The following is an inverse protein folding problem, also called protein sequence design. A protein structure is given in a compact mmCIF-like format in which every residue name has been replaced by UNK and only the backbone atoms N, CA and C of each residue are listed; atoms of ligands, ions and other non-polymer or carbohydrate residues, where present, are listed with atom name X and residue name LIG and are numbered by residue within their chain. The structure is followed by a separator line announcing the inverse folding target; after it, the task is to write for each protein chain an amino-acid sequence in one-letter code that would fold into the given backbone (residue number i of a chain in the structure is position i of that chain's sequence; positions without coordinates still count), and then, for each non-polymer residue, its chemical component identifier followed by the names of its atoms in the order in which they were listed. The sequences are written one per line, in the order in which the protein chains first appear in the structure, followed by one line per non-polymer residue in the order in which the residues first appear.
data_IF_359202763909
#
_entry.id   IF_359202763909
#
_cell.length_a   1.000
_cell.length_b   1.000
_cell.length_c   1.000
_cell.angle_alpha   90.00
_cell.angle_beta   90.00
_cell.angle_gamma   90.00
#
_symmetry.space_group_name_H-M   'P 1'
#
loop_
_entity.id
_entity.type
_entity.pdbx_description
1 polymer ?
#
# COMPACT_ATOMS: atom_id res chain seq x y z
N UNK A 1 -50.35 14.29 47.17
CA UNK A 1 -48.98 15.30 47.09
C UNK A 1 -48.01 14.08 47.50
N UNK A 2 -46.58 13.72 46.91
CA UNK A 2 -46.02 14.53 46.00
C UNK A 2 -45.49 13.82 44.46
N UNK A 3 -45.41 14.85 44.06
CA UNK A 3 -45.07 14.38 42.38
C UNK A 3 -42.94 14.53 42.75
N UNK A 4 -42.66 13.50 42.14
CA UNK A 4 -41.06 13.73 42.12
C UNK A 4 -40.63 12.89 40.54
N UNK A 5 -40.64 13.27 39.95
CA UNK A 5 -40.01 12.80 38.27
C UNK A 5 -38.90 14.24 38.14
N UNK A 6 -37.57 13.74 37.76
CA UNK A 6 -36.68 14.50 37.18
C UNK A 6 -35.50 13.34 36.79
N UNK A 7 -36.12 12.48 35.56
CA UNK A 7 -35.26 11.96 34.47
C UNK A 7 -34.35 13.27 34.06
N UNK A 8 -33.31 13.71 34.17
CA UNK A 8 -32.13 14.17 33.34
C UNK A 8 -32.18 13.88 32.28
N UNK A 9 -32.22 14.62 31.37
CA UNK A 9 -32.31 13.61 29.83
C UNK A 9 -30.58 13.73 29.07
N UNK A 10 -30.31 12.39 28.91
CA UNK A 10 -29.29 11.78 28.34
C UNK A 10 -29.04 12.26 27.14
N UNK A 11 -28.90 13.84 26.54
CA UNK A 11 -28.67 14.51 25.15
C UNK A 11 -27.03 14.21 24.88
N UNK A 12 -26.52 12.84 25.68
CA UNK A 12 -25.07 12.72 25.34
C UNK A 12 -25.15 11.11 24.75
N UNK A 13 -26.08 10.81 24.47
CA UNK A 13 -26.49 9.46 23.80
C UNK A 13 -26.23 9.86 21.84
N UNK A 14 -27.47 10.81 21.75
CA UNK A 14 -27.53 10.90 20.26
C UNK A 14 -25.66 11.90 19.53
N UNK A 15 -25.12 12.70 20.48
CA UNK A 15 -23.66 13.19 20.08
C UNK A 15 -22.74 12.00 20.41
N UNK A 16 -22.71 11.16 21.05
CA UNK A 16 -21.51 10.05 21.13
C UNK A 16 -21.97 8.71 20.09
N UNK A 17 -23.63 8.66 19.25
CA UNK A 17 -23.90 7.94 18.29
C UNK A 17 -23.31 8.75 16.69
N UNK A 18 -23.61 10.03 16.50
CA UNK A 18 -22.79 10.92 15.61
C UNK A 18 -21.22 10.67 15.82
N UNK A 19 -20.68 10.83 16.63
CA UNK A 19 -19.66 10.95 16.69
C UNK A 19 -19.01 9.75 16.18
N UNK A 20 -19.58 8.60 16.68
CA UNK A 20 -19.23 7.33 16.67
C UNK A 20 -19.58 6.73 15.03
N UNK A 21 -20.83 7.42 14.01
CA UNK A 21 -21.03 7.45 13.18
C UNK A 21 -20.01 8.50 11.82
N UNK A 22 -18.96 9.73 12.45
CA UNK A 22 -18.30 10.03 12.03
C UNK A 22 -17.00 9.43 11.74
N UNK A 23 -16.34 8.74 12.63
CA UNK A 23 -15.05 8.09 12.87
C UNK A 23 -15.51 6.89 12.04
N UNK A 24 -16.48 6.09 11.81
CA UNK A 24 -17.00 5.01 11.21
C UNK A 24 -17.19 5.46 9.52
N UNK A 25 -17.44 6.33 9.37
CA UNK A 25 -17.41 7.02 8.28
C UNK A 25 -16.27 7.33 7.77
N UNK A 26 -15.04 7.71 8.40
CA UNK A 26 -14.04 8.33 8.16
C UNK A 26 -13.01 6.73 7.85
N UNK A 27 -13.14 5.58 8.23
CA UNK A 27 -12.46 4.26 8.13
C UNK A 27 -12.73 3.75 7.48
N UNK A 28 -14.42 3.99 6.96
CA UNK A 28 -14.81 3.42 5.88
C UNK A 28 -14.58 3.97 4.40
N UNK A 29 -14.25 4.97 4.28
CA UNK A 29 -13.81 6.60 3.42
C UNK A 29 -12.17 5.49 2.97
N UNK A 30 -11.65 5.29 4.05
CA UNK A 30 -9.84 5.17 4.45
C UNK A 30 -10.05 3.98 3.76
N UNK A 31 -10.75 2.93 4.06
CA UNK A 31 -10.11 1.35 3.85
C UNK A 31 -10.49 1.25 1.99
N UNK A 32 -11.42 2.21 1.58
CA UNK A 32 -11.79 1.67 0.13
C UNK A 32 -10.87 2.60 -0.86
N UNK A 33 -10.45 3.62 -0.44
CA UNK A 33 -9.15 4.16 -1.23
C UNK A 33 -7.80 3.30 -0.74
N UNK A 34 -7.59 3.09 0.48
CA UNK A 34 -5.90 2.62 0.49
C UNK A 34 -5.83 1.35 -0.30
N UNK A 35 -4.67 1.64 -1.43
CA UNK A 35 -4.15 -0.05 -1.96
C UNK A 35 -2.97 -0.30 -1.68
N UNK A 36 -2.51 0.85 -1.04
CA UNK A 36 -1.04 -0.20 -0.54
C UNK A 36 -0.84 -0.45 0.92
N UNK A 37 -1.52 0.04 1.81
CA UNK A 37 -1.11 -1.21 3.18
C UNK A 37 -1.50 -2.43 2.88
N UNK A 38 -2.25 -3.22 2.29
CA UNK A 38 -3.31 -4.64 1.67
C UNK A 38 -1.84 -4.89 1.24
N UNK A 39 -0.91 -4.45 0.45
CA UNK A 39 0.12 -4.62 -0.27
C UNK A 39 1.84 -5.65 0.10
N UNK A 40 2.19 -4.78 1.66
CA UNK A 40 2.81 -4.72 1.97
C UNK A 40 3.04 -5.31 3.58
N UNK A 41 3.72 -5.89 4.01
CA UNK A 41 3.60 -6.56 5.14
C UNK A 41 3.43 -5.52 6.40
N UNK A 42 2.32 -5.57 7.49
CA UNK A 42 1.97 -4.82 8.32
C UNK A 42 2.27 -5.16 9.86
N UNK A 43 2.38 -4.46 10.97
CA UNK A 43 2.62 -5.07 11.67
C UNK A 43 2.25 -4.04 12.77
N UNK A 44 1.23 -4.33 13.86
CA UNK A 44 1.03 -3.56 15.03
C UNK A 44 1.79 -3.34 16.14
N UNK A 45 1.93 -2.10 16.60
CA UNK A 45 2.90 -1.93 18.10
C UNK A 45 1.56 -2.02 19.21
N UNK A 46 1.67 -2.28 19.98
CA UNK A 46 0.54 -1.78 21.43
C UNK A 46 1.33 -0.63 22.26
N UNK A 47 2.93 -0.74 22.31
CA UNK A 47 3.64 0.09 22.76
C UNK A 47 5.28 0.00 22.32
N UNK A 48 6.10 1.24 22.61
CA UNK A 48 7.50 1.31 21.93
C UNK A 48 7.32 2.23 20.59
N UNK A 49 8.38 2.79 20.61
CA UNK A 49 8.50 3.77 19.29
C UNK A 49 9.69 2.90 18.06
N UNK A 50 9.54 1.56 17.99
CA UNK A 50 10.10 0.84 17.22
C UNK A 50 9.44 -0.86 16.86
N UNK A 51 9.61 -1.18 16.06
CA UNK A 51 9.20 -2.77 15.12
C UNK A 51 10.59 -2.96 14.64
N UNK A 52 10.56 -4.63 14.89
CA UNK A 52 11.29 -5.09 14.34
C UNK A 52 10.49 -6.32 13.18
N UNK A 53 11.64 -6.35 12.15
CA UNK A 53 11.50 -7.43 11.45
C UNK A 53 12.50 -8.28 11.24
N UNK A 54 12.19 -9.86 11.26
CA UNK A 54 13.45 -10.51 11.08
C UNK A 54 13.28 -10.34 9.57
N UNK A 55 14.65 -10.36 8.87
CA UNK A 55 14.42 -10.78 7.37
C UNK A 55 15.52 -11.58 7.45
N UNK A 56 15.40 -13.28 6.71
CA UNK A 56 15.85 -14.19 6.77
C UNK A 56 16.73 -14.38 5.09
N UNK A 57 18.14 -14.75 5.03
CA UNK A 57 18.64 -15.25 3.67
C UNK A 57 18.05 -16.26 2.79
N UNK A 58 18.05 -16.29 2.02
CA UNK A 58 17.95 -18.41 1.56
C UNK A 58 18.67 -18.89 1.75
N UNK A 59 18.84 -20.57 2.61
CA UNK A 59 19.65 -20.90 2.77
C UNK A 59 20.24 -21.67 1.62
N UNK A 60 21.60 -21.52 1.68
CA UNK A 60 22.68 -22.47 0.49
C UNK A 60 22.51 -23.66 0.64
N UNK A 61 22.41 -24.05 -0.86
CA UNK A 61 22.14 -25.71 -0.60
C UNK A 61 23.76 -26.73 -0.58
N UNK A 62 24.49 -25.38 -0.30
CA UNK A 62 25.98 -25.95 0.44
C UNK A 62 25.92 -26.34 1.86
N UNK A 63 24.80 -26.18 2.70
CA UNK A 63 24.37 -26.65 3.98
C UNK A 63 24.27 -28.14 3.97
N UNK A 64 23.49 -28.27 3.14
CA UNK A 64 23.13 -29.97 2.90
C UNK A 64 24.19 -30.67 3.20
N UNK A 65 24.67 -31.25 4.03
CA UNK A 65 25.32 -32.30 4.68
C UNK A 65 25.41 -33.99 4.74
N UNK A 66 25.49 -34.68 3.68
CA UNK A 66 25.55 -35.92 3.90
C UNK A 66 26.54 -36.74 4.90
N UNK A 67 25.55 -37.20 5.90
CA UNK A 67 25.83 -37.65 7.29
C UNK A 67 26.41 -38.97 7.04
N UNK A 68 27.37 -39.02 7.86
CA UNK A 68 28.25 -40.54 8.37
C UNK A 68 27.99 -40.72 9.00
N UNK A 69 27.63 -42.17 9.37
CA UNK A 69 27.03 -42.56 10.76
C UNK A 69 28.31 -42.91 11.67
N UNK A 70 27.92 -42.21 12.79
CA UNK A 70 28.93 -41.66 13.95
C UNK A 70 29.77 -40.44 13.71
N UNK A 71 29.60 -39.53 12.88
CA UNK A 71 30.17 -38.13 12.98
C UNK A 71 29.33 -37.18 13.51
N UNK A 72 29.66 -36.24 14.01
CA UNK A 72 28.66 -34.85 14.23
C UNK A 72 27.91 -34.21 13.64
N UNK A 73 27.03 -33.90 13.53
CA UNK A 73 26.16 -33.18 12.30
C UNK A 73 26.47 -31.91 12.80
N UNK A 74 27.39 -30.89 12.09
CA UNK A 74 27.97 -29.85 11.89
C UNK A 74 26.72 -29.03 11.35
N UNK A 75 26.23 -28.40 12.60
CA UNK A 75 25.08 -27.10 12.13
C UNK A 75 25.32 -25.52 11.54
N UNK A 76 24.62 -25.25 10.50
CA UNK A 76 25.36 -23.78 9.52
C UNK A 76 24.21 -22.84 10.08
N UNK A 77 24.52 -21.92 10.77
CA UNK A 77 23.67 -20.96 10.88
C UNK A 77 23.42 -19.67 10.25
N UNK A 78 22.02 -20.19 9.98
CA UNK A 78 21.49 -19.53 8.80
C UNK A 78 21.68 -17.93 9.54
N UNK A 79 22.01 -16.98 8.04
CA UNK A 79 22.25 -15.52 8.31
C UNK A 79 20.64 -14.63 8.61
N UNK A 80 20.24 -14.65 9.60
CA UNK A 80 19.18 -13.81 9.90
C UNK A 80 19.77 -12.46 10.69
N UNK A 81 18.72 -11.65 9.85
CA UNK A 81 19.04 -10.25 10.37
C UNK A 81 18.08 -9.28 10.78
N UNK A 82 17.99 -8.28 11.22
CA UNK A 82 16.64 -7.47 11.94
C UNK A 82 16.73 -6.08 11.21
N UNK A 83 16.00 -5.73 10.86
CA UNK A 83 15.82 -4.55 10.20
C UNK A 83 14.64 -3.45 11.80
N UNK A 84 15.33 -2.41 12.06
CA UNK A 84 14.03 -2.03 12.68
C UNK A 84 13.47 -0.58 11.96
N UNK A 85 11.73 -0.80 11.74
CA UNK A 85 11.47 0.76 11.86
C UNK A 85 11.00 1.52 12.87
N UNK A 86 10.94 2.73 12.66
CA UNK A 86 10.02 3.64 13.90
C UNK A 86 9.17 4.21 13.31
N UNK A 87 8.85 4.79 14.38
CA UNK A 87 7.43 5.77 14.21
C UNK A 87 7.44 7.08 15.33
N UNK A 88 7.67 7.97 14.17
CA UNK A 88 8.57 9.59 14.62
C UNK A 88 7.20 10.27 15.26
N UNK A 89 6.46 10.58 13.76
CA UNK A 89 5.23 11.18 14.07
C UNK A 89 4.15 10.98 13.65
N UNK A 90 3.15 11.67 14.36
CA UNK A 90 1.56 11.30 14.39
C UNK A 90 1.31 12.58 12.96
N UNK A 91 0.23 11.95 12.03
CA UNK A 91 -0.16 12.73 11.02
C UNK A 91 -1.46 13.26 11.64
N UNK A 92 -2.10 14.45 11.23
CA UNK A 92 -3.62 14.89 11.45
C UNK A 92 -3.98 15.80 10.62
N UNK A 93 -5.38 15.00 10.20
CA UNK A 93 -5.90 16.22 8.90
C UNK A 93 -7.28 16.64 10.08
N UNK A 94 -7.33 17.93 10.28
CA UNK A 94 -8.43 18.60 11.09
C UNK A 94 -8.92 19.51 10.51
N UNK A 95 -10.33 19.47 10.64
CA UNK A 95 -12.03 20.53 9.97
C UNK A 95 -12.12 21.38 10.87
N UNK A 96 -12.72 22.56 10.74
CA UNK A 96 -13.16 23.50 12.14
C UNK A 96 -14.63 23.57 11.34
N UNK A 97 -15.30 23.71 12.19
CA UNK A 97 -17.58 23.91 12.12
C UNK A 97 -17.71 24.67 12.85
N UNK A 98 -17.88 26.04 12.53
CA UNK A 98 -18.40 26.86 13.34
C UNK A 98 -20.00 26.22 13.62
N UNK A 99 -20.51 27.01 15.24
CA UNK A 99 -21.37 26.02 15.50
C UNK A 99 -23.15 26.76 14.76
N UNK A 100 -22.63 28.21 14.48
CA UNK A 100 -24.01 28.53 13.85
C UNK A 100 -24.17 28.40 12.60
N UNK A 101 -23.27 28.22 11.42
CA UNK A 101 -22.87 27.35 10.47
C UNK A 101 -23.42 26.09 10.08
N UNK A 102 -23.05 25.65 11.25
CA UNK A 102 -23.80 23.99 11.28
C UNK A 102 -25.24 24.28 11.32
N UNK A 103 -25.97 25.08 11.79
CA UNK A 103 -27.35 25.57 12.15
C UNK A 103 -27.99 25.81 11.15
N UNK A 104 -27.31 26.93 10.49
CA UNK A 104 -27.81 27.37 8.97
C UNK A 104 -27.49 26.65 7.93
N UNK A 105 -26.81 25.88 8.02
CA UNK A 105 -26.70 24.62 6.88
C UNK A 105 -27.94 23.97 6.17
N UNK A 106 -28.34 23.94 5.12
CA UNK A 106 -29.44 23.44 4.97
C UNK A 106 -29.25 21.87 4.49
N UNK A 107 -28.33 21.17 4.67
CA UNK A 107 -27.73 19.53 4.49
C UNK A 107 -26.62 19.63 5.43
N UNK A 108 -26.19 18.11 5.92
CA UNK A 108 -25.10 17.38 6.56
C UNK A 108 -23.53 17.76 6.35
N UNK A 109 -23.21 18.62 6.79
CA UNK A 109 -22.14 18.52 6.50
C UNK A 109 -20.87 17.85 7.02
N UNK A 110 -21.15 17.29 8.10
CA UNK A 110 -20.62 16.29 8.72
C UNK A 110 -19.88 15.09 7.85
N UNK A 111 -20.58 14.86 7.39
CA UNK A 111 -20.59 13.19 6.38
C UNK A 111 -19.57 13.78 5.29
N UNK A 112 -20.08 14.62 4.59
CA UNK A 112 -18.50 15.07 3.34
C UNK A 112 -17.44 15.53 3.67
N UNK A 113 -17.28 16.01 5.44
CA UNK A 113 -16.37 16.34 5.86
C UNK A 113 -15.48 14.75 5.91
N UNK A 114 -16.25 13.93 6.64
CA UNK A 114 -15.12 12.41 6.79
C UNK A 114 -15.00 11.85 5.80
N UNK A 115 -16.07 11.65 4.97
CA UNK A 115 -15.18 11.00 3.79
C UNK A 115 -14.19 12.15 2.50
N UNK A 116 -13.84 13.09 2.83
CA UNK A 116 -13.16 13.83 1.84
C UNK A 116 -11.57 13.91 3.55
N UNK A 117 -11.87 13.71 4.19
CA UNK A 117 -10.98 13.26 5.46
C UNK A 117 -10.18 12.23 5.30
N UNK A 118 -10.98 10.44 5.03
CA UNK A 118 -10.90 9.62 4.97
C UNK A 118 -9.81 9.57 3.65
N UNK A 119 -9.70 9.80 2.07
CA UNK A 119 -9.72 10.45 1.45
C UNK A 119 -8.40 10.95 1.41
N UNK A 120 -7.63 11.86 1.37
CA UNK A 120 -6.86 12.43 1.85
C UNK A 120 -5.86 11.96 2.68
N UNK A 121 -6.44 11.51 3.76
CA UNK A 121 -5.28 10.49 4.65
C UNK A 121 -5.12 9.34 3.82
N UNK A 122 -5.69 8.49 3.20
CA UNK A 122 -5.74 7.21 2.82
C UNK A 122 -4.45 7.97 1.16
N UNK A 123 -4.78 8.86 0.44
CA UNK A 123 -3.99 9.15 -0.55
C UNK A 123 -2.60 9.44 -0.22
N UNK A 124 -2.20 9.77 0.57
CA UNK A 124 -1.10 10.58 1.64
C UNK A 124 -0.27 9.12 1.91
N UNK A 125 -0.92 8.30 2.40
CA UNK A 125 -0.23 6.86 2.62
C UNK A 125 0.13 6.05 1.36
N UNK A 126 -0.54 6.30 0.53
CA UNK A 126 -0.29 5.84 -0.74
C UNK A 126 0.67 5.95 -1.15
N UNK A 127 0.87 7.63 -1.63
CA UNK A 127 2.03 7.99 -2.22
C UNK A 127 3.33 7.94 -1.06
N UNK A 128 2.92 7.80 -0.26
CA UNK A 128 4.59 7.34 0.48
C UNK A 128 4.98 6.07 0.54
N UNK A 129 4.10 5.07 0.55
CA UNK A 129 4.08 4.02 0.34
C UNK A 129 4.85 3.55 -1.04
N UNK A 130 4.15 4.41 -2.04
CA UNK A 130 4.94 3.81 -3.35
C UNK A 130 6.20 4.65 -3.73
N UNK A 131 6.57 5.65 -3.49
CA UNK A 131 7.70 6.77 -3.31
C UNK A 131 8.73 5.40 -2.65
N UNK A 132 8.02 4.26 -0.95
CA UNK A 132 9.45 3.90 -0.19
C UNK A 132 9.60 3.25 -1.31
N UNK A 133 8.76 2.23 -2.28
CA UNK A 133 9.20 0.90 -2.93
C UNK A 133 9.87 1.43 -3.96
N UNK A 134 9.52 2.63 -4.42
CA UNK A 134 10.45 2.64 -6.00
C UNK A 134 12.04 3.31 -5.38
N UNK A 135 11.85 4.39 -4.39
CA UNK A 135 13.70 4.71 -4.13
C UNK A 135 13.81 4.02 -3.52
N UNK A 136 13.73 3.82 -2.19
CA UNK A 136 14.65 3.38 -0.81
C UNK A 136 14.97 1.41 -1.18
N UNK A 137 13.99 1.05 -1.61
CA UNK A 137 14.28 -0.33 -2.05
C UNK A 137 15.21 -0.81 -2.66
N UNK A 138 15.54 -0.14 -4.26
CA UNK A 138 16.28 -0.69 -5.11
C UNK A 138 17.86 -0.32 -4.02
N UNK A 139 17.59 0.99 -3.84
CA UNK A 139 18.74 1.73 -3.39
C UNK A 139 18.94 1.15 -1.68
N UNK A 140 18.47 -0.47 -1.54
CA UNK A 140 18.94 -1.21 -0.35
C UNK A 140 20.32 -2.22 -0.73
N UNK A 141 21.59 -2.00 0.90
CA UNK A 141 22.76 -2.99 0.09
C UNK A 141 21.51 -4.13 0.69
N UNK A 142 21.98 -5.60 -0.28
CA UNK A 142 21.24 -6.82 -0.30
C UNK A 142 22.28 -7.64 1.15
N UNK A 143 21.62 -8.12 2.10
CA UNK A 143 22.43 -8.79 2.71
C UNK A 143 22.95 -10.28 2.95
N UNK A 144 23.67 -11.06 3.20
CA UNK A 144 24.26 -12.10 2.84
C UNK A 144 22.75 -13.34 2.64
N UNK A 145 22.83 -13.67 1.42
CA UNK A 145 21.66 -14.65 1.25
C UNK A 145 20.31 -13.58 0.47
N UNK A 146 20.24 -12.34 0.23
CA UNK A 146 19.50 -11.69 0.07
C UNK A 146 20.33 -11.58 -1.77
N UNK A 147 18.98 -11.60 -2.53
CA UNK A 147 19.39 -10.70 -3.64
C UNK A 147 19.26 -9.25 -4.05
N UNK A 148 20.04 -8.27 -4.87
CA UNK A 148 19.24 -7.27 -4.94
C UNK A 148 18.09 -6.66 -5.88
N UNK A 149 17.12 -5.82 -5.52
CA UNK A 149 16.18 -5.64 -6.83
C UNK A 149 17.06 -5.36 -8.23
N UNK A 150 16.08 -5.84 -9.30
CA UNK A 150 16.38 -6.06 -10.69
C UNK A 150 15.56 -4.80 -11.01
N UNK A 151 16.22 -3.73 -12.25
CA UNK A 151 15.64 -2.73 -12.47
C UNK A 151 15.83 -3.75 -14.27
N UNK A 152 14.47 -3.27 -15.22
CA UNK A 152 14.42 -4.10 -16.28
C UNK A 152 14.17 -2.85 -17.10
N UNK A 153 14.69 -2.78 -18.23
CA UNK A 153 14.06 -1.36 -19.42
C UNK A 153 13.21 -2.44 -20.16
N UNK A 154 12.18 -1.86 -20.09
CA UNK A 154 11.36 -1.66 -21.03
C UNK A 154 11.41 -1.05 -22.87
N UNK A 155 12.09 -1.93 -23.39
CA UNK A 155 12.70 -1.84 -24.58
C UNK A 155 12.39 -1.47 -25.47
N UNK A 156 12.00 -0.13 -26.43
CA UNK A 156 11.18 0.65 -27.11
C UNK A 156 10.06 1.10 -26.85
N UNK A 157 9.60 1.13 -25.55
CA UNK A 157 8.44 2.26 -24.67
C UNK A 157 8.64 3.37 -25.34
N UNK A 158 9.70 4.07 -25.36
CA UNK A 158 9.87 5.82 -25.31
C UNK A 158 9.64 5.69 -26.87
N UNK A 159 9.74 4.96 -27.97
CA UNK A 159 10.07 5.18 -29.10
C UNK A 159 8.77 4.76 -29.88
N UNK A 160 7.79 4.22 -29.07
CA UNK A 160 6.30 3.46 -29.59
C UNK A 160 5.83 4.91 -30.04
N UNK A 161 4.47 5.25 -30.64
CA UNK A 161 3.68 6.29 -31.32
C UNK A 161 2.58 6.27 -30.76
N UNK A 162 2.15 4.37 -30.48
CA UNK A 162 0.92 3.95 -30.68
C UNK A 162 0.40 3.15 -28.96
N UNK A 163 -0.54 3.10 -29.14
CA UNK A 163 -1.15 2.93 -27.25
C UNK A 163 -0.95 1.41 -27.59
N UNK A 164 -0.81 0.46 -28.45
CA UNK A 164 -0.40 -1.04 -28.68
C UNK A 164 0.93 -1.27 -29.05
N UNK A 165 1.18 -0.82 -29.45
CA UNK A 165 3.36 -0.78 -29.27
C UNK A 165 3.72 -0.45 -28.07
N UNK A 166 2.87 0.42 -26.98
CA UNK A 166 3.78 0.61 -25.87
C UNK A 166 3.35 -0.44 -24.79
N UNK A 167 1.85 -1.17 -24.81
CA UNK A 167 1.49 -1.92 -24.41
C UNK A 167 1.86 -3.45 -24.37
N UNK A 168 2.72 -3.73 -25.55
CA UNK A 168 3.16 -4.89 -26.03
C UNK A 168 5.00 -4.77 -25.46
N UNK A 169 5.25 -3.60 -25.36
CA UNK A 169 6.15 -3.51 -24.55
C UNK A 169 6.85 -3.36 -23.11
N UNK A 170 5.72 -3.54 -22.53
CA UNK A 170 5.45 -3.62 -21.00
C UNK A 170 4.68 -4.91 -20.64
N UNK A 171 4.01 -5.19 -21.19
CA UNK A 171 3.84 -7.05 -21.43
C UNK A 171 5.38 -7.78 -21.81
N UNK A 172 6.26 -7.63 -22.37
CA UNK A 172 7.08 -8.18 -22.83
C UNK A 172 8.09 -7.89 -21.70
N UNK A 173 8.15 -6.61 -21.27
CA UNK A 173 9.27 -6.25 -19.56
C UNK A 173 8.20 -7.02 -19.00
N UNK A 174 6.97 -7.59 -18.39
CA UNK A 174 6.83 -7.94 -17.20
C UNK A 174 7.27 -9.45 -17.72
N UNK A 175 7.32 -9.93 -18.49
CA UNK A 175 7.30 -11.09 -18.59
C UNK A 175 9.39 -11.82 -18.41
N UNK A 176 9.88 -10.72 -19.05
CA UNK A 176 11.27 -11.06 -18.22
C UNK A 176 11.45 -10.35 -16.95
N UNK A 177 10.76 -9.88 -16.36
CA UNK A 177 10.28 -9.71 -14.98
C UNK A 177 9.98 -11.11 -14.04
N UNK A 178 9.12 -11.21 -14.49
CA UNK A 178 8.73 -12.95 -14.06
C UNK A 178 10.20 -13.54 -14.48
N UNK A 179 10.62 -14.16 -14.69
CA UNK A 179 12.08 -14.78 -15.18
C UNK A 179 12.72 -14.19 -14.22
N UNK A 180 13.27 -13.12 -14.16
CA UNK A 180 14.49 -12.51 -13.25
C UNK A 180 13.99 -12.53 -11.47
N UNK A 181 12.83 -13.14 -11.23
CA UNK A 181 11.89 -13.15 -9.64
C UNK A 181 11.97 -14.93 -9.95
N UNK A 182 12.01 -15.64 -10.70
CA UNK A 182 12.24 -16.71 -10.71
C UNK A 182 13.49 -17.38 -9.98
N UNK A 183 14.58 -16.34 -11.06
CA UNK A 183 15.69 -16.37 -10.88
C UNK A 183 15.92 -16.31 -9.57
N UNK A 184 16.02 -15.28 -8.66
CA UNK A 184 15.44 -15.38 -7.46
C UNK A 184 15.10 -16.39 -6.83
N UNK A 185 14.32 -17.58 -7.12
CA UNK A 185 13.88 -18.13 -6.41
C UNK A 185 12.60 -18.02 -5.07
N UNK A 186 11.83 -16.51 -5.72
CA UNK A 186 11.10 -15.87 -4.80
C UNK A 186 9.43 -16.48 -5.51
N UNK A 187 8.87 -17.33 -3.83
CA UNK A 187 7.82 -18.14 -3.80
C UNK A 187 6.78 -17.20 -4.02
N UNK A 188 6.38 -16.06 -3.68
CA UNK A 188 4.96 -15.72 -3.46
C UNK A 188 4.75 -15.21 -4.72
N UNK A 189 3.62 -14.97 -4.77
CA UNK A 189 2.77 -14.44 -5.91
C UNK A 189 2.95 -12.41 -6.05
N UNK A 190 3.54 -12.36 -6.99
CA UNK A 190 3.98 -10.64 -6.60
C UNK A 190 2.96 -9.97 -7.30
N UNK A 191 2.58 -8.30 -6.98
CA UNK A 191 1.43 -8.08 -7.08
C UNK A 191 2.70 -6.97 -8.07
N UNK A 192 1.76 -6.35 -9.28
CA UNK A 192 2.01 -5.41 -10.19
C UNK A 192 1.27 -4.18 -10.03
N UNK A 193 1.75 -3.04 -9.60
CA UNK A 193 1.16 -2.03 -9.78
C UNK A 193 1.92 -0.64 -10.84
N UNK A 194 0.99 -0.47 -11.85
CA UNK A 194 1.27 0.67 -13.21
C UNK A 194 0.34 1.51 -12.71
N UNK A 195 0.88 2.97 -13.28
CA UNK A 195 0.55 4.22 -14.10
C UNK A 195 -0.76 3.67 -14.86
N UNK A 196 -1.96 4.77 -14.79
CA UNK A 196 -3.23 4.69 -15.29
C UNK A 196 -2.96 4.27 -16.72
N UNK A 197 -2.64 5.42 -17.00
CA UNK A 197 -1.88 5.77 -18.55
C UNK A 197 -1.65 4.11 -19.20
N UNK A 198 -0.48 3.77 -18.20
CA UNK A 198 -0.29 2.03 -19.03
C UNK A 198 -0.45 1.24 -18.90
N UNK A 199 -1.98 1.17 -17.39
CA UNK A 199 -2.34 0.16 -17.86
C UNK A 199 -3.77 -0.02 -19.21
N UNK A 200 -4.13 1.19 -18.97
CA UNK A 200 -5.03 1.18 -20.55
C UNK A 200 -3.96 1.41 -21.77
N UNK A 201 -3.15 1.38 -21.96
CA UNK A 201 -1.88 1.27 -22.73
C UNK A 201 -2.21 -0.70 -22.83
N UNK A 202 -1.73 -1.75 -21.87
CA UNK A 202 -2.07 -2.63 -21.49
C UNK A 202 -3.35 -2.97 -21.96
N UNK A 203 -4.15 -3.14 -21.51
CA UNK A 203 -5.49 -3.42 -22.15
C UNK A 203 -5.92 -3.18 -23.54
N UNK A 204 -5.43 -2.19 -24.28
CA UNK A 204 -5.70 -1.82 -25.27
C UNK A 204 -4.57 -3.04 -26.41
N UNK A 205 -3.86 -3.32 -25.75
CA UNK A 205 -2.65 -4.57 -26.26
C UNK A 205 -3.38 -5.46 -26.96
N UNK A 206 -3.27 -5.66 -28.32
CA UNK A 206 -3.84 -7.36 -28.97
C UNK A 206 -3.21 -8.62 -27.98
N UNK A 207 -1.81 -8.69 -27.19
CA UNK A 207 -1.24 -9.40 -26.76
C UNK A 207 -1.70 -9.79 -24.79
N UNK A 208 -2.51 -8.33 -24.69
CA UNK A 208 -2.85 -8.07 -22.96
C UNK A 208 -4.13 -8.57 -23.53
N UNK A 209 -4.77 -8.82 -24.02
CA UNK A 209 -6.62 -9.47 -24.56
C UNK A 209 -6.78 -9.63 -25.82
N UNK A 210 -6.42 -11.09 -25.58
CA UNK A 210 -6.59 -11.86 -26.60
C UNK A 210 -8.20 -12.30 -26.65
N UNK A 211 -8.82 -11.62 -27.73
CA UNK A 211 -10.35 -11.81 -28.12
C UNK A 211 -11.26 -13.35 -27.99
N UNK A 212 -10.27 -14.58 -27.56
CA UNK A 212 -10.44 -15.71 -28.35
C UNK A 212 -10.24 -16.92 -26.93
N UNK A 213 -11.19 -16.22 -25.73
CA UNK A 213 -11.66 -17.05 -24.56
C UNK A 213 -12.17 -16.90 -23.81
N UNK A 214 -13.55 -16.92 -24.09
CA UNK A 214 -14.64 -17.54 -23.75
C UNK A 214 -14.81 -16.33 -22.58
N UNK A 215 -15.96 -15.64 -22.28
CA UNK A 215 -17.09 -15.03 -21.33
C UNK A 215 -16.92 -14.70 -19.87
N UNK A 216 -15.72 -14.88 -19.55
CA UNK A 216 -15.65 -14.30 -18.14
C UNK A 216 -13.70 -13.80 -18.25
N UNK A 217 -13.47 -13.39 -18.47
CA UNK A 217 -11.80 -13.60 -18.35
C UNK A 217 -10.44 -12.29 -18.91
N UNK A 218 -11.61 -10.96 -18.82
CA UNK A 218 -11.10 -10.15 -18.99
C UNK A 218 -11.15 -9.85 -20.49
N UNK A 219 -11.37 -8.18 -20.59
CA UNK A 219 -12.41 -7.60 -21.78
C UNK A 219 -11.88 -6.20 -22.61
N UNK A 220 -12.09 -5.54 -23.39
CA UNK A 220 -11.81 -4.58 -23.96
C UNK A 220 -13.27 -3.84 -23.84
N UNK A 221 -14.52 -4.76 -23.49
CA UNK A 221 -15.90 -4.22 -22.56
C UNK A 221 -15.43 -3.31 -21.24
N UNK A 222 -14.61 -4.67 -20.44
CA UNK A 222 -14.73 -4.37 -19.13
C UNK A 222 -13.68 -3.70 -18.53
N UNK A 223 -12.23 -3.54 -19.51
CA UNK A 223 -11.64 -2.27 -19.24
C UNK A 223 -10.77 -3.10 -18.11
N UNK A 224 -10.73 -4.00 -18.11
CA UNK A 224 -9.95 -4.97 -16.90
C UNK A 224 -9.04 -6.35 -17.34
N UNK A 225 -7.90 -6.29 -17.20
CA UNK A 225 -6.87 -6.98 -17.67
C UNK A 225 -6.96 -8.13 -16.49
N UNK A 226 -7.40 -9.34 -16.31
CA UNK A 226 -7.20 -10.55 -14.88
C UNK A 226 -5.82 -10.63 -14.52
N UNK A 227 -5.10 -11.15 -15.63
CA UNK A 227 -3.50 -10.94 -14.83
C UNK A 227 -2.67 -11.61 -16.49
N UNK A 228 -1.58 -11.34 -16.41
CA UNK A 228 -0.43 -11.03 -17.19
C UNK A 228 0.80 -11.56 -16.38
N UNK A 229 1.02 -12.66 -17.55
CA UNK A 229 2.65 -12.76 -17.13
C UNK A 229 2.08 -13.91 -15.44
N UNK A 230 0.89 -14.41 -14.88
CA UNK A 230 0.37 -15.20 -13.73
C UNK A 230 0.38 -13.95 -12.55
N UNK A 231 0.47 -12.51 -12.88
CA UNK A 231 0.26 -11.20 -11.86
C UNK A 231 -1.10 -10.97 -12.29
N UNK A 232 -1.59 -10.46 -10.91
CA UNK A 232 -2.85 -9.36 -10.55
C UNK A 232 -2.03 -7.67 -11.21
N UNK A 233 -2.54 -7.27 -11.94
CA UNK A 233 -2.13 -5.86 -12.34
C UNK A 233 -3.07 -5.38 -11.50
N UNK A 234 -2.73 -4.25 -10.76
CA UNK A 234 -3.64 -2.53 -10.09
C UNK A 234 -2.87 -1.75 -10.70
N UNK A 235 -3.93 -0.74 -10.84
CA UNK A 235 -3.31 0.42 -10.97
C UNK A 235 -3.46 1.76 -9.64
N UNK A 236 -2.42 2.50 -9.77
CA UNK A 236 -2.86 4.02 -9.16
C UNK A 236 -2.47 5.15 -9.66
N UNK A 237 -2.69 6.15 -9.06
CA UNK A 237 -2.19 7.53 -9.39
C UNK A 237 -1.25 8.13 -8.63
N UNK A 238 -1.01 7.22 -7.67
CA UNK A 238 0.22 7.74 -6.71
C UNK A 238 1.37 7.18 -6.67
N UNK A 239 1.09 6.69 -8.25
CA UNK A 239 3.00 5.99 -8.32
C UNK A 239 3.49 7.47 -8.32
N UNK A 240 4.91 7.58 -7.65
CA UNK A 240 5.87 8.27 -7.74
C UNK A 240 6.68 8.55 -9.11
N UNK A 241 6.06 8.67 -10.14
CA UNK A 241 6.64 9.58 -11.47
C UNK A 241 7.41 10.95 -11.39
N UNK A 242 7.71 11.38 -10.01
CA UNK A 242 7.97 12.73 -10.01
C UNK A 242 9.37 12.88 -9.40
N UNK A 243 10.14 11.47 -8.82
CA UNK A 243 11.48 11.20 -8.42
C UNK A 243 11.98 9.91 -9.50
N UNK A 244 10.99 9.61 -10.29
CA UNK A 244 11.58 8.50 -11.42
C UNK A 244 10.89 8.62 -12.10
N UNK A 245 10.63 9.35 -13.29
CA UNK A 245 10.08 9.61 -14.37
C UNK A 245 10.32 8.71 -15.19
N UNK A 246 11.39 7.70 -15.54
CA UNK A 246 11.07 6.81 -15.89
C UNK A 246 10.42 5.39 -15.77
N UNK A 247 9.55 5.74 -14.64
CA UNK A 247 9.04 4.70 -13.66
C UNK A 247 7.96 4.22 -14.50
N UNK A 248 7.71 2.93 -15.21
CA UNK A 248 6.21 2.44 -15.71
C UNK A 248 5.77 1.60 -14.73
N UNK A 249 5.74 0.64 -14.25
CA UNK A 249 5.60 -0.34 -13.13
C UNK A 249 6.57 -0.70 -11.82
N UNK A 250 5.93 -0.98 -11.04
CA UNK A 250 6.49 -1.87 -9.75
C UNK A 250 5.90 -3.30 -9.60
N UNK A 251 6.83 -4.21 -9.65
CA UNK A 251 6.23 -5.36 -9.11
C UNK A 251 7.31 -6.25 -8.13
N UNK A 252 6.39 -6.32 -6.70
CA UNK A 252 7.08 -6.64 -5.85
C UNK A 252 6.08 -7.67 -4.74
N UNK A 253 6.62 -8.33 -3.96
CA UNK A 253 6.14 -9.42 -2.96
C UNK A 253 5.87 -8.98 -1.66
N UNK A 254 5.07 -9.31 -0.72
CA UNK A 254 4.91 -8.40 0.05
C UNK A 254 5.83 -8.45 1.29
N UNK A 255 6.90 -8.84 0.85
CA UNK A 255 8.12 -9.19 1.99
C UNK A 255 9.27 -8.08 2.11
N UNK A 256 9.06 -7.26 0.87
CA UNK A 256 9.86 -6.29 0.21
C UNK A 256 9.91 -5.19 1.27
N UNK A 257 8.84 -4.86 1.83
CA UNK A 257 8.87 -4.00 2.48
C UNK A 257 7.62 -3.91 3.96
N UNK A 258 7.98 -3.08 4.95
CA UNK A 258 7.32 -2.96 6.36
C UNK A 258 6.44 -1.67 6.90
N UNK A 259 4.99 -1.97 7.15
CA UNK A 259 4.37 -0.92 7.93
C UNK A 259 4.54 -1.14 9.28
N UNK A 260 4.78 -0.50 10.00
CA UNK A 260 4.35 -0.47 11.13
C UNK A 260 3.43 0.41 11.96
N UNK A 261 2.34 0.12 12.06
CA UNK A 261 1.26 1.09 13.18
C UNK A 261 1.12 0.90 14.33
N UNK A 262 1.59 2.15 14.94
CA UNK A 262 1.17 2.64 16.22
C UNK A 262 0.24 3.22 16.63
N UNK A 263 -0.57 3.68 15.72
CA UNK A 263 -2.05 4.33 16.00
C UNK A 263 -2.72 3.86 14.51
N UNK A 264 -3.60 2.62 14.60
CA UNK A 264 -4.62 3.07 13.23
C UNK A 264 -5.43 4.59 13.51
N UNK A 265 -5.92 4.66 12.60
CA UNK A 265 -6.89 5.91 12.11
C UNK A 265 -8.13 6.47 13.22
N UNK A 266 -7.70 7.06 13.89
CA UNK A 266 -8.67 8.06 14.65
C UNK A 266 -9.18 9.11 14.70
N UNK A 267 -10.70 9.24 14.71
CA UNK A 267 -11.00 10.26 14.49
C UNK A 267 -12.08 10.97 15.91
N UNK A 268 -11.69 12.20 16.20
CA UNK A 268 -12.03 12.77 17.19
C UNK A 268 -13.39 14.04 17.03
N UNK A 269 -14.17 14.39 17.59
CA UNK A 269 -14.47 15.46 17.68
C UNK A 269 -14.45 16.20 18.82
N UNK A 270 -14.16 17.71 19.11
CA UNK A 270 -13.93 18.08 20.66
C UNK A 270 -14.10 19.65 19.74
N UNK A 271 -15.56 20.19 21.06
CA UNK A 271 -15.59 21.30 20.78
C UNK A 271 -14.60 22.61 21.24
N UNK A 272 -14.37 23.40 20.81
CA UNK A 272 -13.36 24.32 21.18
C UNK A 272 -14.14 25.00 21.54
N UNK A 273 -14.29 26.04 23.04
CA UNK A 273 -15.33 27.17 23.36
C UNK A 273 -14.64 28.46 23.25
N UNK A 274 -13.21 28.48 22.98
CA UNK A 274 -12.46 29.69 22.24
C UNK A 274 -12.96 29.99 20.95
N UNK A 275 -13.51 28.78 20.07
CA UNK A 275 -14.12 29.60 19.17
C UNK A 275 -15.27 29.03 18.44
N UNK A 276 -16.00 28.82 19.46
CA UNK A 276 -17.34 28.49 19.25
C UNK A 276 -17.80 27.88 18.27
N UNK A 277 -16.93 26.54 17.98
CA UNK A 277 -17.00 25.66 17.25
C UNK A 277 -16.44 24.20 17.10
N UNK A 278 -16.77 22.80 16.48
CA UNK A 278 -16.67 21.86 16.96
C UNK A 278 -15.23 21.82 15.85
N UNK A 279 -13.61 21.07 16.30
CA UNK A 279 -12.95 20.73 15.51
C UNK A 279 -13.30 19.20 15.45
N UNK A 280 -13.34 18.71 14.31
CA UNK A 280 -13.19 17.41 13.82
C UNK A 280 -11.17 17.52 13.48
N UNK A 281 -11.13 16.06 13.49
CA UNK A 281 -9.70 15.86 13.89
C UNK A 281 -9.57 14.77 13.67
N UNK A 282 -9.14 13.83 12.39
CA UNK A 282 -8.38 12.59 12.14
C UNK A 282 -6.73 12.49 12.03
N UNK A 283 -6.29 11.53 12.95
CA UNK A 283 -4.69 11.17 13.25
C UNK A 283 -4.98 9.54 12.60
N UNK A 284 -3.55 9.49 12.40
CA UNK A 284 -2.99 8.43 12.55
C UNK A 284 -1.48 8.50 12.69
N UNK A 285 -0.73 7.09 13.00
CA UNK A 285 1.12 7.25 13.56
C UNK A 285 1.67 5.86 12.87
N UNK A 286 2.23 6.08 11.70
CA UNK A 286 2.62 5.20 10.88
C UNK A 286 4.27 5.41 10.83
N UNK A 287 5.25 4.24 11.24
CA UNK A 287 6.24 4.35 10.08
C UNK A 287 6.45 3.22 9.10
N UNK A 288 7.40 3.47 8.01
CA UNK A 288 7.47 2.60 7.32
C UNK A 288 9.00 2.55 6.69
N UNK A 289 9.39 1.21 5.96
CA UNK A 289 10.56 1.46 5.65
C UNK A 289 10.93 -0.13 4.80
N UNK A 290 11.83 -0.09 4.25
CA UNK A 290 12.04 -1.42 3.15
C UNK A 290 12.76 -2.40 4.13
N UNK A 291 12.41 -3.49 3.70
CA UNK A 291 12.56 -4.95 4.77
C UNK A 291 13.58 -5.70 3.84
N UNK A 292 13.59 -6.25 2.28
CA UNK A 292 13.97 -6.80 1.41
C UNK A 292 14.00 -6.74 0.23
N UNK A 293 15.08 -6.67 -0.30
CA UNK A 293 15.19 -6.52 -2.17
C UNK A 293 14.87 -7.13 -2.86
N UNK A 294 15.16 -8.75 -2.72
CA UNK A 294 14.64 -9.79 -3.53
C UNK A 294 13.73 -9.91 -3.99
N UNK A 295 12.52 -9.78 -3.54
CA UNK A 295 11.16 -9.82 -3.69
C UNK A 295 10.52 -8.64 -5.26
N UNK A 296 11.61 -8.25 -5.32
CA UNK A 296 11.58 -6.46 -6.06
C UNK A 296 12.11 -6.53 -7.70
N UNK A 297 10.89 -6.08 -8.52
CA UNK A 297 11.35 -5.68 -9.59
C UNK A 297 10.79 -4.71 -10.31
N UNK A 298 11.45 -3.41 -10.86
CA UNK A 298 11.23 -2.56 -11.55
C UNK A 298 11.34 -2.27 -12.74
N UNK A 299 10.02 -1.57 -13.34
CA UNK A 299 10.17 -1.16 -14.66
C UNK A 299 10.11 -0.05 -15.30
N UNK A 300 11.33 0.31 -15.52
CA UNK A 300 11.78 1.64 -16.70
C UNK A 300 11.16 1.89 -17.96
N UNK A 301 11.37 2.94 -18.34
CA UNK A 301 11.27 3.10 -19.83
C UNK A 301 12.78 3.49 -20.43
N UNK A 302 13.09 2.96 -21.88
CA UNK A 302 14.14 3.30 -22.11
C UNK A 302 14.54 5.11 -22.08
#
# INVERSE_FOLDING_TARGET
MAAMIPTLPNKDASRSTSLKLYTGEVIKAFREKNIGMGLIKNREISGGKTAQFIVTGQASETDIQTHVRGEEVVSSILANDEVTITVDTRFVHSHFLDTLDEKLAQYEVRGELAFQSGEVLATKIDKEVFAMLGNDVPAMTPLPGQKAATTIVATGYSAATTAEEKGNAIVEALFAGRSALNEKNVSAEPAVIVAPQDYYNIVQSTRGVNADYTSNNGGIDTGKVRQVAGFSIGWTNHLDKTTNPDLIALMFTKDVAGIVKAMDIRSEANYDFRRLGWQLTSFYALGMGPLNPTGMVILNSD
#
